data_IF_598020498079
#
_entry.id   IF_598020498079
#
_cell.length_a   1.000
_cell.length_b   1.000
_cell.length_c   1.000
_cell.angle_alpha   90.00
_cell.angle_beta   90.00
_cell.angle_gamma   90.00
#
_symmetry.space_group_name_H-M   'P 1'
#
loop_
_entity.id
_entity.type
_entity.pdbx_description
1 polymer ?
#
# COMPACT_ATOMS: atom_id res chain seq x y z
N UNK A 1 -9.27 26.80 -2.25
CA UNK A 1 -8.71 25.47 -2.86
C UNK A 1 -9.24 25.08 -1.84
N UNK A 2 -9.56 23.44 -2.06
CA UNK A 2 -10.55 22.32 -1.10
C UNK A 2 -9.70 21.75 -0.19
N UNK A 3 -9.89 21.33 1.23
CA UNK A 3 -8.91 19.85 1.94
C UNK A 3 -9.15 19.28 1.23
N UNK A 4 -9.76 18.43 0.38
CA UNK A 4 -9.24 17.53 -0.65
C UNK A 4 -8.19 17.78 -1.76
N UNK A 5 -7.98 19.20 -1.93
CA UNK A 5 -7.29 19.23 -3.20
C UNK A 5 -5.84 19.98 -2.35
N UNK A 6 -5.85 20.28 -1.45
CA UNK A 6 -4.59 20.59 -0.03
C UNK A 6 -4.08 19.07 -0.34
N UNK A 7 -4.52 18.34 0.39
CA UNK A 7 -4.10 16.50 0.56
C UNK A 7 -3.88 16.41 -0.36
N UNK A 8 -4.71 16.32 -1.63
CA UNK A 8 -4.08 15.18 -2.86
C UNK A 8 -2.61 15.90 -3.56
N UNK A 9 -2.47 17.26 -3.24
CA UNK A 9 -1.06 18.00 -3.36
C UNK A 9 0.21 17.81 -2.26
N UNK A 10 -0.14 17.66 -1.34
CA UNK A 10 0.54 17.08 0.25
C UNK A 10 1.16 15.66 -0.47
N UNK A 11 0.53 14.53 -1.60
CA UNK A 11 0.83 13.12 -1.28
C UNK A 11 2.31 12.97 -2.45
N UNK A 12 2.80 12.45 -2.06
CA UNK A 12 4.05 11.50 -2.94
C UNK A 12 3.16 10.44 -3.23
N UNK A 13 3.08 9.93 -4.36
CA UNK A 13 2.59 8.39 -4.36
C UNK A 13 3.34 7.48 -4.96
N UNK A 14 3.82 6.80 -4.30
CA UNK A 14 5.46 5.84 -4.84
C UNK A 14 4.99 4.47 -5.15
N UNK A 15 5.88 3.88 -5.93
CA UNK A 15 5.82 2.26 -5.96
C UNK A 15 7.26 2.10 -6.38
N UNK A 16 7.71 0.61 -6.12
CA UNK A 16 8.68 0.05 -6.91
C UNK A 16 8.61 -1.32 -7.55
N UNK A 17 9.49 -1.44 -8.33
CA UNK A 17 9.67 -2.83 -8.58
C UNK A 17 10.85 -3.43 -8.35
N UNK A 18 10.90 -4.58 -8.21
CA UNK A 18 12.44 -5.43 -7.33
C UNK A 18 12.28 -6.75 -8.27
N UNK A 19 14.00 -7.01 -7.87
CA UNK A 19 13.89 -8.08 -7.88
C UNK A 19 13.85 -9.52 -7.36
N UNK A 20 13.31 -9.19 -6.26
CA UNK A 20 12.32 -10.41 -5.29
C UNK A 20 11.21 -9.73 -4.28
N UNK A 21 10.30 -10.51 -4.46
CA UNK A 21 9.05 -10.29 -3.34
C UNK A 21 9.47 -10.74 -1.98
N UNK A 22 10.85 -10.94 -1.40
CA UNK A 22 11.30 -11.08 -0.33
C UNK A 22 12.06 -9.35 -0.19
N UNK A 23 11.33 -8.73 0.86
CA UNK A 23 12.14 -7.28 1.36
C UNK A 23 13.66 -7.30 1.36
N UNK A 24 14.17 -8.04 2.58
CA UNK A 24 15.01 -8.52 3.24
C UNK A 24 16.31 -8.24 2.15
N UNK A 25 16.43 -9.27 0.93
CA UNK A 25 17.22 -9.21 0.11
C UNK A 25 16.82 -8.56 -1.19
N UNK A 26 15.90 -7.58 -1.64
CA UNK A 26 15.34 -7.43 -2.38
C UNK A 26 15.79 -5.66 -2.78
N UNK A 27 16.41 -6.00 -5.24
CA UNK A 27 17.23 -4.68 -5.44
C UNK A 27 15.95 -4.13 -5.99
N UNK A 28 16.08 -2.38 -5.67
CA UNK A 28 15.08 -2.09 -6.83
C UNK A 28 15.37 -2.16 -8.08
N UNK A 29 14.67 -2.22 -8.92
CA UNK A 29 15.13 -2.03 -10.71
C UNK A 29 14.22 -1.21 -11.37
N UNK A 30 12.82 -1.05 -10.45
CA UNK A 30 12.62 0.47 -11.15
C UNK A 30 11.84 1.31 -9.78
N UNK A 31 12.07 2.15 -10.14
CA UNK A 31 11.38 3.35 -8.88
C UNK A 31 10.84 3.88 -9.77
N UNK A 32 9.09 4.38 -8.95
CA UNK A 32 8.29 5.46 -9.91
C UNK A 32 7.32 6.64 -8.41
N UNK A 33 7.05 7.69 -8.87
CA UNK A 33 6.41 8.16 -8.12
C UNK A 33 5.74 9.07 -9.16
N UNK A 34 4.42 9.81 -8.37
CA UNK A 34 3.46 10.65 -9.13
C UNK A 34 3.22 11.86 -7.85
N UNK A 35 3.28 12.90 -8.53
CA UNK A 35 2.62 14.30 -8.19
C UNK A 35 1.61 14.47 -8.45
N UNK A 36 1.00 15.43 -7.55
CA UNK A 36 -0.01 16.62 -8.26
C UNK A 36 0.33 18.03 -8.74
N UNK A 37 0.01 18.05 -9.64
CA UNK A 37 0.44 19.65 -10.56
C UNK A 37 -1.25 19.88 -10.76
N UNK A 38 -1.52 20.73 -10.05
CA UNK A 38 -2.63 21.44 -10.63
C UNK A 38 -4.00 20.03 -10.44
N UNK A 39 -4.85 19.94 -11.41
CA UNK A 39 -5.57 18.82 -11.37
C UNK A 39 -5.23 17.54 -12.06
N UNK A 40 -3.76 17.91 -12.56
CA UNK A 40 -3.42 16.12 -13.08
C UNK A 40 -2.32 15.82 -12.26
N UNK A 41 -1.71 14.70 -12.28
CA UNK A 41 -0.80 13.38 -11.67
C UNK A 41 0.04 13.59 -12.63
N UNK A 42 1.65 13.81 -12.25
CA UNK A 42 3.11 13.93 -13.51
C UNK A 42 3.91 12.42 -13.31
N UNK A 43 4.04 11.87 -13.69
CA UNK A 43 4.58 10.13 -13.52
C UNK A 43 6.16 11.38 -13.75
N UNK A 44 7.12 10.31 -12.53
CA UNK A 44 8.36 10.11 -12.79
C UNK A 44 8.78 8.61 -12.70
N UNK A 45 9.62 8.33 -13.06
CA UNK A 45 10.11 7.11 -12.86
C UNK A 45 11.72 6.81 -13.77
N UNK A 46 12.53 5.79 -12.86
CA UNK A 46 13.48 5.39 -13.16
C UNK A 46 13.66 4.27 -13.12
N UNK A 47 14.64 3.72 -14.28
CA UNK A 47 15.36 1.92 -14.38
C UNK A 47 17.13 1.98 -13.32
N UNK A 48 16.92 1.13 -12.93
CA UNK A 48 17.79 0.92 -12.04
C UNK A 48 18.66 -0.50 -12.20
N UNK A 49 19.37 -0.86 -12.41
CA UNK A 49 20.11 -2.08 -12.65
C UNK A 49 20.71 -2.76 -10.88
N UNK A 50 20.61 -4.23 -10.87
CA UNK A 50 20.94 -4.82 -9.45
C UNK A 50 22.05 -5.05 -9.51
N UNK A 51 22.57 -5.02 -8.41
CA UNK A 51 23.96 -4.94 -8.20
C UNK A 51 24.41 -6.48 -7.75
N UNK A 52 23.89 -7.19 -6.61
CA UNK A 52 24.19 -8.42 -6.15
C UNK A 52 23.02 -9.42 -6.83
N UNK A 53 22.53 -9.12 -7.85
CA UNK A 53 21.59 -10.24 -7.81
C UNK A 53 20.73 -10.22 -8.88
N UNK A 54 20.91 -10.67 -10.58
CA UNK A 54 20.11 -10.31 -11.33
C UNK A 54 18.66 -10.24 -11.17
N UNK A 55 17.92 -9.58 -12.00
CA UNK A 55 16.46 -9.94 -12.25
C UNK A 55 16.36 -11.61 -12.76
N UNK A 56 15.21 -12.49 -11.71
CA UNK A 56 15.22 -13.85 -12.36
C UNK A 56 13.87 -13.85 -12.57
N UNK A 57 14.27 -15.09 -14.05
CA UNK A 57 13.08 -14.90 -15.17
C UNK A 57 11.13 -15.27 -14.35
N UNK A 58 11.06 -15.54 -13.08
CA UNK A 58 9.65 -15.24 -12.32
C UNK A 58 9.53 -14.10 -12.12
N UNK A 59 10.55 -12.86 -11.60
CA UNK A 59 9.88 -11.31 -11.87
C UNK A 59 10.03 -10.85 -13.03
N UNK A 60 10.90 -10.78 -14.49
CA UNK A 60 10.97 -10.81 -15.27
C UNK A 60 9.45 -10.73 -15.79
N UNK A 61 8.69 -12.14 -16.00
CA UNK A 61 7.41 -12.58 -16.50
C UNK A 61 6.10 -11.87 -15.62
N UNK A 62 6.60 -11.21 -14.83
CA UNK A 62 5.58 -10.33 -13.66
C UNK A 62 5.94 -8.80 -13.86
N UNK A 63 6.88 -8.02 -14.41
CA UNK A 63 7.32 -6.78 -14.13
C UNK A 63 7.54 -6.69 -15.61
N UNK A 64 7.77 -7.52 -16.54
CA UNK A 64 8.57 -7.46 -17.83
C UNK A 64 9.68 -6.23 -17.86
N UNK A 65 10.72 -6.23 -16.76
CA UNK A 65 11.92 -5.43 -16.93
C UNK A 65 12.42 -6.55 -16.98
N UNK A 66 13.42 -6.67 -17.76
CA UNK A 66 14.59 -7.47 -18.08
C UNK A 66 15.84 -7.37 -17.69
N UNK A 67 17.26 -7.84 -17.63
CA UNK A 67 18.24 -7.76 -17.02
C UNK A 67 18.68 -6.89 -18.32
N UNK A 68 18.61 -6.88 -19.43
CA UNK A 68 19.04 -6.47 -20.66
C UNK A 68 18.70 -4.80 -20.70
N UNK A 69 17.05 -4.57 -20.07
CA UNK A 69 16.67 -3.78 -20.44
C UNK A 69 17.61 -2.14 -19.05
N UNK A 70 17.63 -2.50 -18.13
CA UNK A 70 18.68 -2.15 -17.13
C UNK A 70 20.17 -2.38 -17.32
N UNK A 71 20.92 -3.07 -17.78
CA UNK A 71 22.21 -2.84 -18.18
C UNK A 71 22.82 -1.86 -17.92
N UNK A 72 22.01 -0.51 -18.88
CA UNK A 72 23.04 0.55 -18.77
C UNK A 72 22.49 2.15 -17.99
N UNK A 73 21.21 1.62 -16.65
CA UNK A 73 20.45 1.99 -15.92
C UNK A 73 21.86 2.22 -14.98
N UNK A 74 22.12 3.35 -14.12
CA UNK A 74 22.83 3.76 -12.96
C UNK A 74 21.94 2.77 -11.71
N UNK A 75 22.93 2.14 -10.58
CA UNK A 75 22.08 1.67 -9.82
C UNK A 75 21.42 2.31 -8.86
N UNK A 76 20.66 1.59 -8.10
CA UNK A 76 19.51 2.92 -7.58
C UNK A 76 20.46 3.47 -6.40
N UNK A 77 21.50 3.21 -5.64
CA UNK A 77 22.29 4.03 -4.94
C UNK A 77 23.32 5.37 -5.49
N UNK A 78 22.52 4.98 -6.86
CA UNK A 78 23.47 5.86 -7.44
C UNK A 78 22.04 7.34 -7.50
N UNK A 79 21.03 6.40 -7.44
CA UNK A 79 20.04 7.44 -7.37
C UNK A 79 19.23 8.07 -5.83
N UNK A 80 20.09 7.41 -4.67
CA UNK A 80 19.40 7.61 -3.73
C UNK A 80 19.03 9.04 -2.84
N UNK A 81 20.29 10.18 -3.28
CA UNK A 81 20.19 11.47 -2.86
C UNK A 81 19.03 12.13 -3.40
N UNK A 82 18.92 12.15 -5.04
CA UNK A 82 17.89 12.44 -6.04
C UNK A 82 16.37 11.74 -5.25
N UNK A 83 16.27 10.72 -5.32
CA UNK A 83 15.07 9.97 -4.27
C UNK A 83 15.12 10.42 -3.18
N UNK A 84 15.80 10.84 -2.38
CA UNK A 84 15.73 11.29 -0.98
C UNK A 84 15.30 12.91 -0.92
N UNK A 85 15.65 13.62 -1.83
CA UNK A 85 15.52 14.93 -2.08
C UNK A 85 14.36 14.81 -2.17
N UNK A 86 13.26 14.36 -3.29
CA UNK A 86 12.09 14.27 -3.68
C UNK A 86 11.28 13.68 -2.33
N UNK A 87 11.62 12.67 -1.83
CA UNK A 87 11.06 12.64 -0.42
C UNK A 87 10.74 13.91 0.67
N UNK A 88 11.63 14.43 0.72
CA UNK A 88 11.91 15.31 1.76
C UNK A 88 11.32 16.78 1.09
N UNK A 89 10.87 16.95 -0.09
CA UNK A 89 10.62 18.30 -1.00
C UNK A 89 9.00 17.92 -0.51
N UNK A 90 8.32 16.22 -0.47
CA UNK A 90 7.21 16.74 0.40
C UNK A 90 7.12 16.60 1.93
N UNK A 91 7.68 17.54 2.57
CA UNK A 91 7.55 17.48 3.40
C UNK A 91 6.69 18.09 4.61
N UNK A 92 6.45 17.30 6.05
CA UNK A 92 5.26 17.09 6.45
C UNK A 92 3.39 16.53 5.12
N UNK A 93 3.84 16.22 4.39
CA UNK A 93 2.84 15.33 3.54
C UNK A 93 2.85 13.94 3.60
N UNK A 94 2.63 13.27 2.78
CA UNK A 94 1.97 11.81 2.78
C UNK A 94 3.07 10.53 1.76
N UNK A 95 3.00 10.00 2.15
CA UNK A 95 3.79 8.83 1.38
C UNK A 95 2.63 8.21 1.35
N UNK A 96 2.23 7.76 -0.40
CA UNK A 96 1.26 6.83 -0.50
C UNK A 96 1.60 5.58 -1.43
N UNK A 97 0.96 4.75 -1.06
CA UNK A 97 1.75 3.06 -1.82
C UNK A 97 0.21 1.99 -1.36
N UNK A 98 0.25 1.28 -2.59
CA UNK A 98 -0.61 0.57 -2.76
C UNK A 98 0.29 -0.94 -1.94
N UNK A 99 -0.27 -1.19 -0.88
CA UNK A 99 0.23 -2.54 0.11
C UNK A 99 1.61 -1.71 0.64
N UNK A 100 1.90 -0.51 1.14
CA UNK A 100 2.73 0.33 1.29
C UNK A 100 4.11 -0.37 2.72
N UNK A 101 4.04 -1.35 3.04
CA UNK A 101 4.50 -1.88 3.72
C UNK A 101 5.99 -2.37 2.71
N UNK A 102 5.74 -3.12 2.08
CA UNK A 102 6.45 -3.67 0.65
C UNK A 102 7.45 -2.39 0.61
N UNK A 103 7.00 -1.93 -0.15
CA UNK A 103 7.92 -0.15 -0.39
C UNK A 103 8.49 0.33 0.55
N UNK A 104 7.77 0.51 1.81
CA UNK A 104 8.53 0.98 2.70
C UNK A 104 9.68 0.25 3.39
N UNK A 105 9.43 -1.16 3.61
CA UNK A 105 10.98 -1.60 4.02
C UNK A 105 11.76 -1.53 2.80
N UNK A 106 11.58 -1.35 1.68
CA UNK A 106 12.37 -1.74 0.58
C UNK A 106 13.46 -0.51 0.60
N UNK A 107 12.61 0.44 0.64
CA UNK A 107 12.99 2.23 0.51
C UNK A 107 14.44 2.18 1.98
N UNK A 108 13.81 1.80 3.08
CA UNK A 108 14.36 1.93 4.14
C UNK A 108 15.67 0.68 4.38
N UNK A 109 15.30 -0.26 3.44
CA UNK A 109 16.93 -0.99 3.75
C UNK A 109 17.79 -0.72 2.61
N UNK A 110 17.55 0.34 1.21
CA UNK A 110 18.51 0.94 0.14
C UNK A 110 18.93 2.40 1.33
N UNK A 111 18.34 2.82 2.44
CA UNK A 111 18.84 3.95 3.03
C UNK A 111 18.15 5.11 2.75
N UNK A 112 16.73 4.70 2.27
CA UNK A 112 16.12 5.97 2.17
C UNK A 112 14.82 5.95 3.75
N UNK A 113 15.47 7.44 3.98
CA UNK A 113 14.76 7.84 5.23
C UNK A 113 13.30 8.22 5.26
N UNK A 114 11.98 7.56 5.80
CA UNK A 114 10.58 8.06 5.41
C UNK A 114 9.80 8.24 7.20
N UNK A 115 10.99 8.59 8.04
CA UNK A 115 10.29 8.62 9.41
C UNK A 115 9.40 9.89 9.29
N UNK A 116 9.94 10.62 8.86
CA UNK A 116 9.10 12.46 9.42
C UNK A 116 7.83 12.21 8.36
N UNK A 117 7.79 10.90 7.53
CA UNK A 117 6.55 11.11 6.72
C UNK A 117 5.28 10.19 7.32
N UNK A 118 4.14 10.10 6.82
CA UNK A 118 2.93 9.39 7.57
C UNK A 118 2.55 8.65 5.97
N UNK A 119 2.66 7.23 6.57
CA UNK A 119 2.33 6.56 4.96
C UNK A 119 0.75 6.60 5.04
N UNK A 120 0.29 6.62 4.19
CA UNK A 120 -1.23 5.83 3.77
C UNK A 120 -1.03 4.52 2.50
N UNK A 121 -1.88 3.84 3.48
CA UNK A 121 -2.04 2.72 2.01
C UNK A 121 -3.34 2.62 1.55
N UNK A 122 -3.63 2.51 -0.09
CA UNK A 122 -4.58 2.42 -0.27
C UNK A 122 -5.34 1.36 -0.39
N UNK A 123 -4.73 -0.03 -0.71
CA UNK A 123 -4.83 -1.02 0.05
C UNK A 123 -5.29 -1.78 1.10
N UNK A 124 -5.09 -1.17 2.45
CA UNK A 124 -5.85 -0.91 3.74
C UNK A 124 -6.99 -0.47 3.45
N UNK A 125 -7.22 1.18 2.96
CA UNK A 125 -8.15 1.53 2.45
C UNK A 125 -9.61 0.92 1.70
N UNK A 126 -9.15 0.01 0.51
CA UNK A 126 -10.04 -0.47 -0.21
C UNK A 126 -10.43 -1.58 0.71
N UNK A 127 -9.42 -1.97 1.42
CA UNK A 127 -10.16 -3.71 2.17
C UNK A 127 -11.46 -3.20 3.68
N UNK A 128 -11.39 -1.60 3.91
CA UNK A 128 -12.04 -1.16 4.80
C UNK A 128 -13.44 -0.92 4.42
N UNK A 129 -13.01 -0.23 3.22
CA UNK A 129 -14.11 0.41 2.03
C UNK A 129 -15.16 -0.75 1.75
N UNK A 130 -14.57 -1.54 0.86
CA UNK A 130 -15.55 -2.70 0.43
C UNK A 130 -15.43 -4.06 1.36
N UNK A 131 -15.10 -3.90 2.46
CA UNK A 131 -15.65 -5.08 3.44
C UNK A 131 -17.31 -5.41 3.60
N UNK A 132 -17.17 -6.29 2.73
CA UNK A 132 -18.68 -6.81 2.82
C UNK A 132 -19.58 -6.40 1.77
N UNK A 133 -18.67 -5.73 0.53
CA UNK A 133 -19.24 -5.23 -0.53
C UNK A 133 -18.78 -6.55 -1.82
N UNK A 134 -20.18 -6.89 -2.03
CA UNK A 134 -20.24 -8.29 -2.50
C UNK A 134 -19.88 -8.19 -4.19
N UNK A 135 -20.01 -7.13 -4.68
CA UNK A 135 -19.54 -6.64 -6.32
C UNK A 135 -18.04 -6.49 -6.31
N UNK A 136 -16.93 -6.17 -4.98
CA UNK A 136 -15.72 -6.37 -4.77
C UNK A 136 -15.00 -7.22 -4.44
N UNK A 137 -14.57 -8.19 -5.45
CA UNK A 137 -14.14 -9.53 -4.84
C UNK A 137 -12.51 -9.38 -4.59
N UNK A 138 -12.00 -8.80 -4.77
CA UNK A 138 -10.14 -8.48 -4.74
C UNK A 138 -9.96 -7.25 -4.47
N UNK A 139 -8.42 -6.66 -3.68
CA UNK A 139 -8.34 -5.66 -3.40
C UNK A 139 -7.13 -5.40 -4.08
N UNK A 140 -6.51 -6.56 -5.12
CA UNK A 140 -5.18 -5.68 -5.72
C UNK A 140 -5.28 -4.55 -7.05
N UNK A 141 -4.04 -4.11 -6.73
CA UNK A 141 -4.60 -2.73 -8.04
C UNK A 141 -5.06 -3.12 -9.08
N UNK A 142 -4.31 -4.45 -9.80
CA UNK A 142 -4.86 -4.24 -11.02
C UNK A 142 -6.53 -4.52 -11.06
N UNK A 143 -7.03 -5.62 -10.11
CA UNK A 143 -8.70 -6.09 -10.17
C UNK A 143 -9.19 -4.74 -10.24
N UNK A 144 -8.92 -3.60 -8.94
CA UNK A 144 -9.29 -2.13 -8.36
C UNK A 144 -9.88 -1.85 -9.46
N UNK A 145 -8.71 -1.01 -10.21
CA UNK A 145 -9.04 -0.41 -11.93
C UNK A 145 -9.76 -0.45 -12.34
N UNK A 146 -10.27 -2.16 -12.64
CA UNK A 146 -11.52 -2.60 -13.84
C UNK A 146 -12.79 -2.54 -13.31
N UNK A 147 -12.84 -3.30 -11.92
CA UNK A 147 -13.92 -3.37 -10.89
C UNK A 147 -14.38 -1.83 -11.03
N UNK A 148 -13.42 -1.23 -10.37
CA UNK A 148 -13.77 0.55 -10.48
C UNK A 148 -14.12 1.67 -11.00
N UNK A 149 -13.75 0.57 -12.58
CA UNK A 149 -13.83 1.78 -13.88
C UNK A 149 -12.95 2.83 -13.42
N UNK A 150 -12.01 2.92 -13.04
CA UNK A 150 -10.93 3.86 -12.96
C UNK A 150 -10.84 4.64 -14.15
N UNK A 151 -10.59 6.12 -14.23
CA UNK A 151 -10.37 6.75 -15.66
C UNK A 151 -8.81 6.73 -15.76
N UNK A 152 -8.47 5.66 -16.40
CA UNK A 152 -7.12 5.16 -16.83
C UNK A 152 -6.73 4.47 -18.29
N UNK A 153 -5.85 4.82 -18.99
CA UNK A 153 -5.15 4.42 -20.31
C UNK A 153 -5.03 2.90 -20.49
N UNK A 154 -5.72 2.26 -21.03
CA UNK A 154 -5.52 0.86 -21.56
C UNK A 154 -4.17 0.36 -21.58
N UNK A 155 -3.55 1.34 -22.29
CA UNK A 155 -2.10 0.47 -22.63
C UNK A 155 -1.22 1.14 -21.32
N UNK A 156 -1.52 1.93 -20.25
CA UNK A 156 -1.02 1.95 -19.47
C UNK A 156 -1.11 0.68 -18.55
N UNK A 157 0.49 -0.47 -18.33
CA UNK A 157 0.05 -1.70 -17.62
C UNK A 157 0.47 -1.24 -16.59
N UNK A 158 -0.21 -2.67 -15.82
CA UNK A 158 0.16 -2.65 -13.78
C UNK A 158 1.44 -3.71 -14.09
N UNK A 159 2.31 -3.49 -13.00
CA UNK A 159 3.89 -4.10 -12.86
C UNK A 159 4.60 -2.85 -13.70
N UNK A 160 4.86 -1.60 -13.76
CA UNK A 160 5.53 -0.61 -13.76
C UNK A 160 5.37 0.24 -12.87
N UNK A 161 6.37 0.53 -12.25
CA UNK A 161 6.31 1.50 -11.05
C UNK A 161 5.25 2.75 -11.31
N UNK A 162 6.69 3.75 -12.17
CA UNK A 162 5.35 4.89 -13.06
C UNK A 162 4.15 4.73 -13.13
N UNK A 163 3.57 3.35 -13.91
CA UNK A 163 2.34 3.18 -13.68
C UNK A 163 1.15 2.77 -12.58
N UNK A 164 2.17 2.04 -11.65
CA UNK A 164 1.20 1.28 -10.58
C UNK A 164 1.00 2.63 -9.25
N UNK A 165 2.13 4.06 -9.35
CA UNK A 165 2.09 4.95 -8.41
C UNK A 165 1.12 5.87 -9.03
N UNK A 166 0.82 6.44 -10.78
CA UNK A 166 -0.56 6.63 -11.13
C UNK A 166 -2.07 6.04 -11.32
N UNK A 167 -1.75 4.82 -10.95
CA UNK A 167 -3.39 3.97 -10.96
C UNK A 167 -3.03 3.70 -9.16
N UNK A 168 -2.52 4.13 -8.11
CA UNK A 168 -2.50 4.39 -7.12
C UNK A 168 -2.89 5.89 -6.76
N UNK A 169 -2.32 6.97 -7.41
CA UNK A 169 -3.19 7.62 -7.20
C UNK A 169 -4.73 8.14 -7.91
N UNK A 170 -4.78 6.98 -8.33
CA UNK A 170 -6.46 7.36 -8.95
C UNK A 170 -7.23 6.67 -7.99
N UNK A 171 -6.71 5.71 -7.81
CA UNK A 171 -7.42 5.08 -6.67
C UNK A 171 -7.53 5.38 -5.56
N UNK A 172 -6.28 6.48 -4.83
CA UNK A 172 -6.59 7.23 -4.06
C UNK A 172 -7.70 8.43 -4.22
N UNK A 173 -7.99 9.14 -5.22
CA UNK A 173 -9.04 10.08 -5.65
C UNK A 173 -10.42 9.36 -5.77
N UNK A 174 -10.13 8.17 -5.91
CA UNK A 174 -11.75 7.64 -6.23
C UNK A 174 -12.50 6.74 -4.31
N UNK A 175 -10.87 6.26 -3.44
CA UNK A 175 -11.27 5.93 -2.04
C UNK A 175 -11.85 7.42 -1.46
N UNK A 176 -11.09 8.74 -1.82
CA UNK A 176 -11.45 10.11 -0.49
C UNK A 176 -12.78 10.50 -1.48
N UNK A 177 -12.76 10.39 -2.26
CA UNK A 177 -14.46 10.49 -2.80
C UNK A 177 -15.63 9.61 -1.88
N UNK A 178 -15.48 8.39 -1.94
CA UNK A 178 -16.21 7.08 -1.12
C UNK A 178 -16.22 7.46 0.15
N UNK A 179 -14.99 7.81 1.04
CA UNK A 179 -15.12 8.48 2.07
C UNK A 179 -15.96 9.82 2.78
N UNK A 180 -15.30 10.98 1.86
CA UNK A 180 -16.23 11.94 2.05
C UNK A 180 -17.88 11.63 1.75
N UNK A 181 -18.41 10.92 0.70
CA UNK A 181 -19.73 10.80 0.54
C UNK A 181 -20.53 9.76 1.60
N UNK A 182 -19.39 8.36 2.19
CA UNK A 182 -19.98 8.44 3.38
C UNK A 182 -19.95 8.71 4.68
N UNK A 183 -19.28 9.93 4.52
CA UNK A 183 -19.24 10.91 5.76
C UNK A 183 -17.89 10.26 7.18
N UNK A 184 -17.16 9.73 6.55
CA UNK A 184 -16.11 9.17 7.36
C UNK A 184 -15.40 10.24 7.24
N UNK A 185 -15.07 11.08 6.50
CA UNK A 185 -14.56 12.66 6.23
C UNK A 185 -15.52 13.64 7.08
N UNK A 186 -14.93 14.79 7.74
CA UNK A 186 -15.53 15.78 8.21
C UNK A 186 -14.78 16.72 7.27
N UNK A 187 -15.86 17.43 6.41
CA UNK A 187 -15.41 18.18 5.01
C UNK A 187 -14.93 19.83 5.51
N UNK A 188 -15.27 20.11 6.25
CA UNK A 188 -14.53 21.27 6.96
C UNK A 188 -13.24 21.23 7.87
N UNK A 189 -12.66 19.97 8.06
CA UNK A 189 -11.26 20.08 8.59
C UNK A 189 -10.24 19.23 7.38
N UNK A 190 -9.20 19.74 7.83
CA UNK A 190 -7.78 19.34 7.29
C UNK A 190 -8.25 17.28 6.78
N UNK A 191 -8.53 16.96 5.66
CA UNK A 191 -8.62 15.74 4.90
C UNK A 191 -7.05 14.72 5.43
N UNK A 192 -6.24 15.36 5.17
CA UNK A 192 -5.37 14.27 5.36
C UNK A 192 -4.69 13.90 6.86
N UNK A 193 -4.73 14.57 7.80
CA UNK A 193 -4.55 13.73 9.09
C UNK A 193 -5.82 12.40 9.13
N UNK A 194 -7.52 13.05 9.50
CA UNK A 194 -8.57 12.43 9.42
C UNK A 194 -8.31 10.73 8.44
N UNK A 195 -7.54 10.86 6.99
CA UNK A 195 -7.20 9.83 6.58
C UNK A 195 -6.25 8.84 6.75
N UNK A 196 -5.24 9.70 7.37
CA UNK A 196 -3.66 8.78 7.96
C UNK A 196 -4.00 8.60 8.77
N UNK A 197 -5.30 8.71 9.73
CA UNK A 197 -5.35 8.53 11.20
C UNK A 197 -6.38 6.90 10.89
N UNK A 198 -7.17 7.13 10.19
CA UNK A 198 -8.24 6.00 9.68
C UNK A 198 -7.79 5.26 8.62
N UNK A 199 -6.50 5.62 8.00
CA UNK A 199 -5.87 4.29 6.97
C UNK A 199 -5.09 3.06 8.27
N UNK A 200 -4.48 4.07 9.19
CA UNK A 200 -3.83 2.87 10.17
C UNK A 200 -4.61 2.56 11.48
N UNK A 201 -5.87 3.03 11.40
CA UNK A 201 -6.92 1.93 12.34
C UNK A 201 -6.61 0.46 11.86
N UNK A 202 -7.18 -0.44 12.88
CA UNK A 202 -7.10 -2.01 12.47
C UNK A 202 -8.28 -2.31 11.26
N UNK A 203 -7.88 -2.89 10.66
CA UNK A 203 -9.30 -3.36 9.48
C UNK A 203 -9.66 -4.58 10.70
N UNK A 204 -10.77 -4.49 10.76
CA UNK A 204 -12.01 -5.44 11.79
C UNK A 204 -12.51 -6.99 10.38
N UNK A 205 -12.20 -7.86 10.41
CA UNK A 205 -12.54 -9.18 9.39
C UNK A 205 -14.03 -9.12 10.34
N UNK A 206 -14.98 -9.52 9.46
CA UNK A 206 -16.31 -10.00 9.84
C UNK A 206 -16.27 -11.24 9.79
N UNK A 207 -15.07 -12.10 8.89
CA UNK A 207 -15.06 -13.42 8.88
C UNK A 207 -13.60 -13.98 8.93
N UNK A 208 -13.36 -15.13 9.38
CA UNK A 208 -12.11 -15.40 9.84
C UNK A 208 -11.23 -15.59 8.45
N UNK A 209 -9.92 -14.93 8.24
CA UNK A 209 -9.94 -14.60 7.04
C UNK A 209 -8.69 -16.61 6.56
N UNK A 210 -8.37 -17.00 7.51
CA UNK A 210 -7.61 -18.40 7.04
C UNK A 210 -7.76 -19.34 8.44
N UNK A 211 -7.18 -20.53 8.09
CA UNK A 211 -7.25 -21.76 8.95
C UNK A 211 -8.21 -22.69 8.99
N UNK A 212 -8.55 -23.15 10.03
CA UNK A 212 -9.57 -24.35 10.50
C UNK A 212 -11.24 -23.83 9.97
N UNK A 213 -11.34 -22.43 10.51
CA UNK A 213 -12.19 -21.68 10.55
C UNK A 213 -12.74 -20.87 9.80
N UNK A 214 -11.98 -20.91 8.28
CA UNK A 214 -11.57 -19.22 7.09
C UNK A 214 -13.27 -19.71 6.64
N UNK A 215 -13.70 -18.38 6.70
CA UNK A 215 -15.10 -17.85 6.05
C UNK A 215 -15.65 -18.06 6.89
N UNK A 216 -15.75 -18.46 8.31
CA UNK A 216 -17.03 -18.24 9.50
C UNK A 216 -16.69 -17.11 9.81
N UNK A 217 -17.98 -16.85 10.19
CA UNK A 217 -18.20 -15.60 11.03
C UNK A 217 -17.12 -15.04 12.45
N UNK A 218 -16.54 -14.05 12.48
CA UNK A 218 -15.15 -14.41 13.67
C UNK A 218 -16.26 -14.22 14.62
N UNK A 219 -17.79 -13.95 14.94
CA UNK A 219 -18.62 -14.29 15.67
C UNK A 219 -18.92 -15.75 16.54
N UNK A 220 -18.84 -16.69 15.39
CA UNK A 220 -19.41 -17.92 15.44
C UNK A 220 -18.12 -18.84 16.14
N UNK A 221 -17.22 -18.05 15.71
CA UNK A 221 -15.88 -19.27 15.93
C UNK A 221 -15.98 -19.92 17.29
N UNK A 222 -15.94 -20.87 17.86
CA UNK A 222 -15.73 -21.37 18.92
C UNK A 222 -15.03 -21.14 20.09
N UNK A 223 -15.30 -20.40 21.32
CA UNK A 223 -14.30 -19.43 22.25
C UNK A 223 -13.28 -20.37 22.52
N UNK A 224 -13.33 -21.87 22.49
CA UNK A 224 -12.33 -22.86 22.67
C UNK A 224 -11.12 -22.55 21.70
N UNK A 225 -11.39 -22.49 20.38
CA UNK A 225 -10.56 -21.71 19.58
C UNK A 225 -9.93 -20.91 19.67
N UNK A 226 -10.38 -19.81 20.53
CA UNK A 226 -9.69 -18.43 20.53
C UNK A 226 -8.74 -18.86 21.69
N UNK A 227 -9.27 -19.54 22.77
CA UNK A 227 -8.49 -20.17 23.65
C UNK A 227 -6.86 -20.87 23.98
N UNK A 228 -7.17 -21.80 22.91
CA UNK A 228 -6.32 -22.21 21.93
C UNK A 228 -5.36 -21.14 21.24
N UNK A 229 -5.87 -20.87 20.69
CA UNK A 229 -5.22 -19.32 19.76
C UNK A 229 -3.76 -18.44 20.89
N UNK A 230 -4.34 -18.07 21.34
CA UNK A 230 -3.96 -17.25 22.50
C UNK A 230 -2.59 -17.88 23.36
N UNK A 231 -2.86 -19.50 23.36
CA UNK A 231 -1.91 -20.77 24.07
C UNK A 231 -0.81 -20.63 22.55
N UNK A 232 -1.16 -20.82 21.75
CA UNK A 232 -0.15 -21.49 21.04
C UNK A 232 -0.18 -20.68 19.53
N UNK A 233 -0.45 -19.86 19.80
CA UNK A 233 0.30 -18.50 18.10
C UNK A 233 0.26 -16.97 19.01
N UNK A 234 1.31 -16.52 18.63
CA UNK A 234 1.74 -15.50 18.43
C UNK A 234 0.84 -14.10 18.16
N UNK A 235 -0.74 -14.41 17.72
CA UNK A 235 -1.49 -13.65 16.98
C UNK A 235 -1.69 -12.43 17.83
N UNK A 236 -1.28 -12.43 19.25
CA UNK A 236 -1.77 -11.55 20.03
C UNK A 236 -0.65 -10.97 21.21
N UNK A 237 0.46 -11.42 20.34
CA UNK A 237 1.64 -10.45 20.58
C UNK A 237 2.24 -9.92 20.12
N UNK A 238 2.45 -8.84 20.16
CA UNK A 238 2.95 -7.45 19.74
C UNK A 238 4.41 -7.00 19.29
N UNK A 239 5.20 -7.99 19.97
CA UNK A 239 6.71 -8.26 20.03
C UNK A 239 6.73 -9.35 18.98
N UNK A 240 5.46 -9.84 18.47
CA UNK A 240 6.17 -11.13 17.18
C UNK A 240 6.61 -10.63 16.09
N UNK A 241 7.20 -11.24 14.96
CA UNK A 241 7.78 -10.94 13.95
C UNK A 241 6.72 -10.74 13.03
N UNK A 242 5.27 -11.90 13.18
CA UNK A 242 4.17 -12.05 12.86
C UNK A 242 3.03 -11.74 12.96
N UNK A 243 3.21 -10.93 14.30
CA UNK A 243 1.99 -9.97 14.50
C UNK A 243 0.94 -9.25 13.72
N UNK A 244 -0.26 -10.01 13.88
CA UNK A 244 -1.28 -8.84 13.25
C UNK A 244 -2.13 -8.19 13.51
N UNK A 245 -1.96 -6.41 13.54
CA UNK A 245 -3.04 -5.65 14.41
C UNK A 245 -4.53 -6.09 13.71
N UNK A 246 -4.24 -6.38 12.66
CA UNK A 246 -6.54 -6.28 12.20
C UNK A 246 -6.53 -7.93 12.81
N UNK A 247 -6.03 -8.70 12.55
CA UNK A 247 -6.66 -10.10 13.37
C UNK A 247 -6.79 -9.81 14.95
N UNK A 248 -5.75 -9.39 15.82
CA UNK A 248 -6.04 -9.14 16.87
C UNK A 248 -6.96 -8.62 17.36
N UNK A 249 -7.25 -7.19 16.63
CA UNK A 249 -8.46 -6.68 17.26
C UNK A 249 -10.00 -7.11 16.46
N UNK A 250 -9.57 -8.06 15.52
CA UNK A 250 -10.69 -8.54 14.97
C UNK A 250 -11.55 -9.69 16.02
N UNK A 251 -10.16 -9.85 16.78
CA UNK A 251 -10.71 -10.90 17.24
C UNK A 251 -11.15 -10.59 18.70
N UNK A 252 -10.68 -9.18 19.39
CA UNK A 252 -10.55 -8.70 20.87
C UNK A 252 -12.35 -8.48 20.42
N UNK A 253 -12.95 -7.64 19.08
CA UNK A 253 -14.45 -7.57 19.15
C UNK A 253 -15.13 -8.67 18.87
N UNK A 254 -14.85 -9.79 18.28
CA UNK A 254 -15.44 -10.79 18.20
C UNK A 254 -15.78 -11.41 19.91
N UNK A 255 -14.87 -11.25 20.63
CA UNK A 255 -14.83 -11.85 21.78
C UNK A 255 -15.49 -10.59 22.95
N UNK A 256 -15.73 -9.06 22.01
CA UNK A 256 -16.12 -8.36 22.99
C UNK A 256 -15.34 -8.32 24.37
N UNK A 257 -13.73 -7.86 23.85
CA UNK A 257 -12.88 -7.41 24.82
C UNK A 257 -12.76 -5.86 24.20
N UNK A 258 -13.12 -5.04 24.84
CA UNK A 258 -12.66 -3.33 24.67
C UNK A 258 -10.99 -3.31 25.25
#
# INVERSE_FOLDING_TARGET
MSHKEEFLQSCLVLDTETNSDDYKIAEIVESGFVIREGDSWTIFQEFHKPVDRPIPPKVESICYITNEMVESSPAFVDSMETFQSVVDGYNAGYLVAHNHFYDMRVLERHGIDTTNHNWICTWRMAKKLFNGVESVEETNLPYLRFALKLDIPLEMRCHRAGNDSYITAKLLEFLVDMMEESGLIVKDEPYGPQIAQWATDPIIYERMPFGKHKNELMTSVPHSYWQWAMKNTDWFNEEADNFDPDLAASIHKALGID
#
